data_IF_603928997476
#
_entry.id   IF_603928997476
#
_cell.length_a   1.000
_cell.length_b   1.000
_cell.length_c   1.000
_cell.angle_alpha   90.00
_cell.angle_beta   90.00
_cell.angle_gamma   90.00
#
_symmetry.space_group_name_H-M   'P 1'
#
loop_
_entity.id
_entity.type
_entity.pdbx_description
1 polymer ?
#
# COMPACT_ATOMS: atom_id res chain seq x y z
N UNK A 1 -30.59 -8.04 -10.11
CA UNK A 1 -30.21 -8.01 -8.43
C UNK A 1 -31.12 -6.29 -8.73
N UNK A 2 -31.78 -5.97 -7.86
CA UNK A 2 -33.14 -5.07 -7.90
C UNK A 2 -32.07 -4.11 -7.97
N UNK A 3 -32.50 -2.83 -8.85
CA UNK A 3 -31.82 -1.57 -9.42
C UNK A 3 -31.95 -1.08 -8.38
N UNK A 4 -32.68 -1.15 -6.96
CA UNK A 4 -31.86 -0.53 -5.75
C UNK A 4 -31.90 -1.11 -4.92
N UNK A 5 -30.59 -1.28 -4.24
CA UNK A 5 -30.17 -2.21 -2.92
C UNK A 5 -29.52 -1.20 -2.07
N UNK A 6 -30.82 -1.13 -1.11
CA UNK A 6 -29.66 -1.07 0.28
C UNK A 6 -28.77 -1.03 1.08
N UNK A 7 -27.31 -0.65 1.49
CA UNK A 7 -26.66 -1.61 2.41
C UNK A 7 -26.51 -0.51 3.35
N UNK A 8 -25.56 -1.48 4.67
CA UNK A 8 -25.14 -0.71 5.82
C UNK A 8 -23.85 0.52 5.46
N UNK A 9 -23.18 -0.34 4.69
CA UNK A 9 -21.99 0.34 4.43
C UNK A 9 -21.76 -0.28 2.45
N UNK A 10 -21.41 1.16 1.44
CA UNK A 10 -20.62 1.24 0.33
C UNK A 10 -19.00 1.46 0.49
N UNK A 11 -18.51 0.70 -0.02
CA UNK A 11 -17.31 0.99 -0.17
C UNK A 11 -16.85 1.09 -1.25
N UNK A 12 -16.13 2.29 -1.77
CA UNK A 12 -16.24 2.32 -3.51
C UNK A 12 -14.70 1.97 -3.74
N UNK A 13 -14.39 1.42 -4.43
CA UNK A 13 -12.78 0.80 -5.10
C UNK A 13 -12.56 -0.63 -4.24
N UNK A 14 -12.31 -1.77 -5.19
CA UNK A 14 -11.71 -3.28 -4.62
C UNK A 14 -10.16 -3.17 -4.36
N UNK A 15 -9.41 -1.91 -4.44
CA UNK A 15 -7.87 -2.54 -3.88
C UNK A 15 -7.83 -2.52 -2.34
N UNK A 16 -6.31 -3.17 -2.14
CA UNK A 16 -6.00 -3.27 -0.45
C UNK A 16 -6.91 -2.43 0.13
N UNK A 17 -6.77 -1.13 0.58
CA UNK A 17 -7.70 -0.57 1.52
C UNK A 17 -9.27 -0.53 1.35
N UNK A 18 -10.13 -0.90 0.44
CA UNK A 18 -11.12 -1.62 0.29
C UNK A 18 -11.31 -2.71 1.06
N UNK A 19 -10.77 -3.58 0.62
CA UNK A 19 -10.63 -5.15 1.13
C UNK A 19 -10.46 -5.06 2.54
N UNK A 20 -9.53 -4.49 3.03
CA UNK A 20 -8.71 -4.05 4.26
C UNK A 20 -9.92 -3.44 5.44
N UNK A 21 -10.76 -2.36 4.84
CA UNK A 21 -12.11 -2.14 5.73
C UNK A 21 -13.39 -2.79 5.44
N UNK A 22 -13.55 -3.54 4.42
CA UNK A 22 -14.70 -4.63 4.19
C UNK A 22 -14.06 -5.86 5.02
N UNK A 23 -12.88 -5.89 5.51
CA UNK A 23 -12.59 -7.02 6.41
C UNK A 23 -12.81 -6.91 7.70
N UNK A 24 -12.04 -5.46 8.38
CA UNK A 24 -12.34 -5.33 9.67
C UNK A 24 -14.29 -4.71 10.10
N UNK A 25 -14.54 -4.28 8.93
CA UNK A 25 -16.14 -3.87 9.43
C UNK A 25 -16.74 -5.42 9.46
N UNK A 26 -16.69 -5.76 8.54
CA UNK A 26 -17.20 -7.66 8.91
C UNK A 26 -17.24 -8.23 10.09
N UNK A 27 -15.49 -8.08 10.47
CA UNK A 27 -15.36 -8.92 11.67
C UNK A 27 -16.04 -8.01 12.94
N UNK A 28 -16.52 -6.75 12.80
CA UNK A 28 -17.32 -6.38 13.62
C UNK A 28 -18.81 -6.28 13.55
N UNK A 29 -19.29 -7.40 12.89
CA UNK A 29 -20.95 -7.58 12.28
C UNK A 29 -21.76 -6.51 11.44
N UNK A 30 -20.75 -5.76 10.45
CA UNK A 30 -21.33 -4.61 9.30
C UNK A 30 -21.10 -5.49 8.54
N UNK A 31 -22.06 -5.40 7.20
CA UNK A 31 -22.02 -6.46 6.24
C UNK A 31 -22.14 -5.10 4.92
N UNK A 32 -21.01 -4.87 4.75
CA UNK A 32 -20.45 -4.17 3.62
C UNK A 32 -20.30 -4.80 2.25
N UNK A 33 -20.71 -3.52 1.16
CA UNK A 33 -20.97 -4.35 -0.29
C UNK A 33 -19.49 -3.37 -0.89
N UNK A 34 -18.37 -3.87 -1.51
CA UNK A 34 -17.49 -3.27 -1.93
C UNK A 34 -18.17 -2.95 -3.83
N UNK A 35 -17.98 -1.89 -4.13
CA UNK A 35 -18.01 -2.07 -5.58
C UNK A 35 -16.74 -1.17 -6.15
N UNK A 36 -16.02 -2.60 -7.03
CA UNK A 36 -15.20 -2.40 -7.65
C UNK A 36 -15.27 -2.07 -9.24
N UNK A 37 -14.95 -1.28 -10.27
CA UNK A 37 -15.31 -1.29 -11.55
C UNK A 37 -14.23 -1.89 -12.49
N UNK A 38 -13.48 -2.49 -12.48
CA UNK A 38 -12.70 -3.65 -13.16
C UNK A 38 -12.28 -5.30 -12.20
N UNK A 39 -11.31 -5.39 -11.84
CA UNK A 39 -10.85 -6.32 -11.30
C UNK A 39 -10.84 -5.72 -9.70
N UNK A 40 -10.97 -7.15 -8.63
CA UNK A 40 -10.08 -6.98 -7.36
C UNK A 40 -8.86 -6.72 -7.51
N UNK A 41 -8.14 -5.96 -6.46
CA UNK A 41 -6.89 -5.39 -6.63
C UNK A 41 -6.40 -5.09 -8.24
N UNK A 42 -6.93 -4.34 -9.23
CA UNK A 42 -6.77 -4.32 -10.38
C UNK A 42 -5.45 -2.90 -10.84
N UNK A 43 -5.88 -1.98 -10.14
CA UNK A 43 -5.09 -0.83 -9.32
C UNK A 43 -3.82 -0.91 -8.90
N UNK A 44 -3.36 -0.33 -7.83
CA UNK A 44 -1.57 -0.71 -7.34
C UNK A 44 -1.53 -1.61 -6.14
N UNK A 45 -2.75 -1.92 -6.10
CA UNK A 45 -2.60 -3.26 -5.00
C UNK A 45 -2.50 -4.92 -5.15
N UNK A 46 -2.54 -4.98 -7.07
CA UNK A 46 -2.10 -6.12 -7.00
C UNK A 46 -0.73 -5.96 -8.16
N UNK A 47 -0.07 -4.60 -8.08
CA UNK A 47 1.24 -4.46 -8.63
C UNK A 47 2.10 -4.17 -7.91
N UNK A 48 1.80 -4.16 -6.83
CA UNK A 48 2.50 -3.57 -5.65
C UNK A 48 3.77 -5.12 -6.09
N UNK A 49 5.67 -4.57 -5.02
CA UNK A 49 6.15 -5.70 -4.89
C UNK A 49 5.62 -6.33 -3.29
N UNK A 50 4.92 -5.79 -3.16
CA UNK A 50 4.23 -6.49 -1.58
C UNK A 50 5.18 -6.62 -0.32
N UNK A 51 6.11 -5.52 -0.32
CA UNK A 51 7.15 -5.09 0.99
C UNK A 51 6.38 -4.88 2.14
N UNK A 52 6.95 -5.67 3.06
CA UNK A 52 6.11 -5.15 4.80
C UNK A 52 7.55 -4.72 5.49
N UNK A 53 8.08 -3.39 4.71
CA UNK A 53 9.26 -3.02 5.26
C UNK A 53 9.11 -1.65 6.29
N UNK A 54 8.86 -1.72 7.09
CA UNK A 54 8.54 -0.25 7.91
C UNK A 54 9.73 0.66 8.02
N UNK A 55 10.85 0.52 7.80
CA UNK A 55 12.09 1.32 7.97
C UNK A 55 12.70 1.85 6.37
N UNK A 56 11.71 2.16 5.36
CA UNK A 56 12.20 2.59 4.09
C UNK A 56 12.32 4.03 4.25
N UNK A 57 13.24 5.13 3.77
CA UNK A 57 13.50 6.43 3.86
C UNK A 57 12.85 7.11 3.62
N UNK A 58 11.59 7.22 2.78
CA UNK A 58 11.05 7.89 2.08
C UNK A 58 9.98 9.06 3.04
N UNK A 59 10.22 9.20 4.29
CA UNK A 59 9.62 10.01 5.26
C UNK A 59 9.95 11.32 5.41
N UNK A 60 9.02 11.83 4.33
CA UNK A 60 8.98 13.08 4.58
C UNK A 60 8.01 13.54 5.35
N UNK A 61 7.64 12.38 6.52
CA UNK A 61 6.56 12.27 7.52
C UNK A 61 7.25 13.77 8.89
N UNK A 62 6.43 15.32 8.06
CA UNK A 62 7.16 16.06 9.41
C UNK A 62 6.10 16.19 10.49
N UNK A 63 5.09 15.43 10.47
CA UNK A 63 3.75 15.08 11.70
C UNK A 63 4.87 13.79 12.77
N UNK A 64 5.32 12.91 12.35
CA UNK A 64 5.58 12.07 13.42
C UNK A 64 4.32 10.66 13.53
N UNK A 65 3.23 10.87 12.59
CA UNK A 65 1.95 10.31 12.82
C UNK A 65 2.40 9.06 12.07
N UNK A 66 3.02 8.41 11.26
CA UNK A 66 3.46 7.19 9.86
C UNK A 66 4.04 6.38 11.43
N UNK A 67 4.80 6.21 11.88
CA UNK A 67 5.82 5.61 12.97
C UNK A 67 4.67 4.81 13.93
N UNK A 68 3.90 5.38 14.08
CA UNK A 68 3.08 4.36 15.57
C UNK A 68 1.94 3.95 14.42
N UNK A 69 0.99 4.52 13.39
CA UNK A 69 -0.18 3.32 12.51
C UNK A 69 0.87 2.11 11.53
N UNK A 70 2.01 2.46 11.72
CA UNK A 70 3.09 1.91 10.54
C UNK A 70 3.60 0.18 11.94
N UNK A 71 3.81 0.55 13.11
CA UNK A 71 3.90 -0.21 14.32
C UNK A 71 2.97 -0.92 14.26
N UNK A 72 1.65 -0.28 14.17
CA UNK A 72 0.58 -1.02 14.78
C UNK A 72 -0.09 -1.96 13.09
N UNK A 73 -0.19 -1.23 12.43
CA UNK A 73 -0.46 -2.28 11.40
C UNK A 73 0.61 -3.48 10.87
N UNK A 74 1.94 -3.21 10.79
CA UNK A 74 3.20 -4.40 11.27
C UNK A 74 2.72 -5.02 12.33
N UNK A 75 2.10 -5.74 13.15
CA UNK A 75 1.31 -5.99 14.58
C UNK A 75 0.34 -6.64 13.83
N UNK A 76 -0.67 -6.37 13.23
CA UNK A 76 -1.73 -6.31 12.36
C UNK A 76 -1.89 -7.69 11.10
N UNK A 77 -0.63 -7.46 10.44
CA UNK A 77 0.19 -8.15 9.26
C UNK A 77 0.22 -9.43 9.88
N UNK A 78 1.28 -9.67 10.72
CA UNK A 78 1.49 -10.90 11.59
C UNK A 78 -0.11 -11.97 12.14
N UNK A 79 -0.86 -10.77 12.79
CA UNK A 79 -2.00 -11.70 13.53
C UNK A 79 -2.66 -12.05 12.09
N UNK A 80 -2.95 -10.96 10.83
CA UNK A 80 -3.97 -11.85 10.07
C UNK A 80 -3.18 -12.50 9.15
N UNK A 81 -1.95 -12.92 9.41
CA UNK A 81 -1.56 -13.77 8.70
C UNK A 81 -1.29 -15.48 9.09
N UNK A 82 -1.63 -15.09 10.58
CA UNK A 82 -1.65 -16.31 11.21
C UNK A 82 -3.44 -16.63 11.21
N UNK A 83 -4.11 -15.85 11.06
CA UNK A 83 -5.76 -16.12 11.28
C UNK A 83 -5.65 -16.39 9.91
N UNK A 84 -5.30 -15.97 8.40
CA UNK A 84 -6.10 -16.63 7.36
C UNK A 84 -5.05 -17.22 6.91
N UNK A 85 -3.83 -18.15 7.59
CA UNK A 85 -3.09 -18.56 6.22
C UNK A 85 -2.25 -18.04 5.32
N UNK A 86 -1.48 -17.26 5.80
CA UNK A 86 -0.97 -15.70 5.52
C UNK A 86 0.14 -16.83 4.56
N UNK A 87 0.81 -17.47 4.97
CA UNK A 87 2.24 -18.58 4.33
C UNK A 87 1.74 -19.08 2.90
N UNK A 88 0.44 -19.70 3.22
CA UNK A 88 -0.07 -20.25 1.99
C UNK A 88 -1.29 -19.20 0.75
N UNK A 89 -2.05 -18.48 2.00
CA UNK A 89 -2.66 -18.47 0.62
C UNK A 89 -2.27 -16.83 0.09
N UNK A 90 -0.92 -16.07 1.01
CA UNK A 90 -0.53 -14.86 -0.04
C UNK A 90 1.12 -14.62 0.32
N UNK A 91 1.80 -15.83 0.62
CA UNK A 91 3.07 -15.70 0.29
C UNK A 91 3.47 -15.21 1.65
N UNK A 92 3.02 -14.72 2.86
CA UNK A 92 3.62 -14.04 3.74
C UNK A 92 4.52 -14.53 4.46
N UNK A 93 5.32 -14.12 3.97
CA UNK A 93 7.15 -14.39 4.57
C UNK A 93 8.10 -13.71 5.83
N UNK A 94 8.01 -13.93 6.54
CA UNK A 94 9.28 -12.83 7.29
C UNK A 94 10.42 -13.13 6.61
N UNK A 95 11.14 -11.97 6.43
CA UNK A 95 12.13 -12.09 5.15
C UNK A 95 13.25 -11.24 6.42
N UNK A 96 14.85 -11.18 6.01
CA UNK A 96 15.57 -9.95 6.52
C UNK A 96 15.85 -9.08 5.12
N UNK A 97 16.04 -7.70 5.55
CA UNK A 97 16.04 -6.91 4.71
C UNK A 97 17.45 -6.15 5.22
N UNK A 98 18.45 -6.10 4.09
CA UNK A 98 19.54 -5.10 4.13
C UNK A 98 19.03 -3.50 3.59
N UNK A 99 19.18 -2.37 4.36
CA UNK A 99 19.30 -1.05 4.08
C UNK A 99 20.67 -0.96 4.01
N UNK A 100 21.13 -0.23 2.75
CA UNK A 100 22.70 -0.27 2.43
C UNK A 100 22.69 1.37 1.82
N UNK A 101 23.85 1.86 2.00
CA UNK A 101 24.65 3.32 1.52
C UNK A 101 25.54 3.05 1.05
N UNK A 102 25.85 3.71 -0.17
CA UNK A 102 26.90 4.00 -1.03
C UNK A 102 27.43 5.14 -1.32
N UNK A 103 27.55 5.86 -0.65
CA UNK A 103 28.32 7.21 -0.32
C UNK A 103 28.19 7.49 1.42
N UNK A 104 29.48 7.89 1.52
CA UNK A 104 29.37 8.60 3.36
C UNK A 104 28.63 9.35 3.85
N UNK A 105 27.63 10.42 3.19
CA UNK A 105 26.59 11.07 3.30
C UNK A 105 25.73 10.27 3.77
N UNK A 106 25.11 9.51 2.74
CA UNK A 106 23.86 8.18 3.18
C UNK A 106 24.58 7.45 4.24
N UNK A 107 25.83 7.15 4.56
CA UNK A 107 26.09 6.05 5.46
C UNK A 107 25.86 6.90 6.59
N UNK A 108 26.09 8.32 6.83
CA UNK A 108 25.62 8.57 7.79
C UNK A 108 24.22 9.02 8.40
N UNK A 109 23.48 9.15 7.26
CA UNK A 109 21.77 9.22 7.01
C UNK A 109 21.67 7.87 8.12
N UNK A 110 21.77 7.01 7.35
CA UNK A 110 21.54 5.42 7.68
C UNK A 110 22.05 5.07 8.54
N UNK A 111 22.75 5.31 8.99
CA UNK A 111 23.62 5.10 10.60
C UNK A 111 22.82 5.61 11.66
N UNK A 112 22.51 7.03 11.25
CA UNK A 112 21.74 7.84 12.28
C UNK A 112 20.48 7.41 12.92
N UNK A 113 19.61 6.85 11.65
CA UNK A 113 17.86 6.35 11.42
C UNK A 113 18.16 4.94 11.80
N UNK A 114 19.31 3.98 12.40
CA UNK A 114 19.30 2.76 12.55
C UNK A 114 18.60 2.59 13.65
N UNK A 115 18.23 2.80 14.37
CA UNK A 115 17.91 2.92 16.00
C UNK A 115 16.25 3.29 16.28
N UNK A 116 16.22 4.00 15.44
CA UNK A 116 14.23 4.71 14.93
C UNK A 116 14.22 3.67 14.16
N UNK A 117 14.52 3.00 13.15
CA UNK A 117 14.46 2.07 12.03
C UNK A 117 14.05 0.41 12.68
N UNK A 118 15.25 0.23 14.09
CA UNK A 118 14.88 -1.17 14.46
C UNK A 118 15.59 -1.57 13.86
N UNK A 119 16.75 -1.03 13.13
CA UNK A 119 17.57 -1.93 12.61
C UNK A 119 19.01 -1.95 13.31
N UNK A 120 19.72 -2.81 12.57
CA UNK A 120 20.87 -2.86 13.61
C UNK A 120 21.89 -3.08 12.45
N UNK A 121 23.10 -1.83 12.86
CA UNK A 121 24.40 -1.55 12.01
C UNK A 121 25.39 -3.35 11.91
N UNK A 122 25.50 -3.19 10.55
CA UNK A 122 26.36 -4.19 10.37
C UNK A 122 27.92 -3.99 10.06
N UNK A 123 28.81 -5.17 10.60
CA UNK A 123 30.07 -4.76 10.23
C UNK A 123 30.12 -5.40 9.38
N UNK A 124 31.30 -4.63 8.39
CA UNK A 124 31.42 -4.71 6.62
C UNK A 124 31.95 -6.54 6.65
N UNK A 125 33.03 -6.58 7.74
CA UNK A 125 33.41 -7.88 7.58
C UNK A 125 32.35 -9.29 7.80
N UNK A 126 31.12 -8.91 8.12
CA UNK A 126 29.86 -9.89 8.15
C UNK A 126 29.17 -10.00 7.00
N UNK A 127 29.33 -8.65 6.23
CA UNK A 127 27.93 -8.61 5.50
C UNK A 127 28.05 -9.74 3.99
N UNK A 128 29.00 -10.67 3.46
CA UNK A 128 28.91 -11.42 3.17
C UNK A 128 27.83 -12.60 3.47
N UNK A 129 27.85 -12.81 4.80
CA UNK A 129 27.02 -13.87 5.47
C UNK A 129 25.91 -12.76 5.80
N UNK A 130 25.36 -11.67 6.32
CA UNK A 130 24.22 -11.42 6.60
C UNK A 130 23.25 -10.42 5.77
N UNK A 131 24.11 -10.23 4.39
CA UNK A 131 23.74 -8.80 3.53
C UNK A 131 24.17 -9.84 1.98
N UNK A 132 24.01 -10.93 1.71
CA UNK A 132 24.81 -12.01 0.75
C UNK A 132 24.61 -11.33 -0.53
N UNK A 133 23.11 -10.25 -0.88
CA UNK A 133 22.51 -9.82 -1.92
C UNK A 133 24.15 -8.95 -2.28
N UNK A 134 24.65 -7.65 -1.53
CA UNK A 134 25.42 -6.86 -1.54
C UNK A 134 26.98 -7.23 -2.11
N UNK A 135 27.58 -6.61 -2.77
CA UNK A 135 29.09 -6.87 -3.04
C UNK A 135 29.87 -5.58 -2.17
N UNK A 136 29.91 -4.49 -2.22
CA UNK A 136 30.35 -3.37 -1.79
C UNK A 136 29.54 -2.46 -1.25
N UNK A 137 28.94 -2.19 -0.10
CA UNK A 137 28.51 -0.58 0.53
C UNK A 137 29.54 -0.25 1.54
N UNK A 138 29.13 1.22 1.71
CA UNK A 138 29.91 2.31 2.41
C UNK A 138 29.53 1.74 3.81
N UNK A 139 28.35 1.73 3.95
CA UNK A 139 27.15 1.30 5.05
C UNK A 139 26.31 0.01 5.56
N UNK A 140 25.89 -0.65 6.27
CA UNK A 140 24.71 -1.39 5.57
C UNK A 140 24.11 -1.69 7.24
N UNK A 141 22.70 -1.86 7.24
CA UNK A 141 22.18 -2.11 8.61
C UNK A 141 20.99 -3.01 8.27
N UNK A 142 20.88 -3.78 9.01
CA UNK A 142 19.63 -5.06 9.18
C UNK A 142 18.48 -4.80 9.72
N UNK A 143 17.52 -4.33 8.82
CA UNK A 143 16.06 -4.26 9.12
C UNK A 143 15.28 -5.23 9.37
N UNK A 144 14.55 -5.22 10.73
CA UNK A 144 13.69 -6.36 11.75
C UNK A 144 12.78 -5.46 12.42
N UNK A 145 11.66 -6.60 12.15
CA UNK A 145 10.82 -6.89 11.39
C UNK A 145 10.45 -6.73 10.11
N UNK A 146 10.78 -7.33 8.78
CA UNK A 146 10.39 -7.41 7.57
C UNK A 146 9.53 -8.90 7.25
N UNK A 147 8.54 -8.25 6.07
CA UNK A 147 8.08 -9.16 5.74
C UNK A 147 7.90 -9.22 4.27
N UNK A 148 7.33 -9.59 3.22
CA UNK A 148 6.48 -9.76 2.03
C UNK A 148 5.62 -10.45 1.78
N UNK A 149 4.77 -10.62 0.69
CA UNK A 149 3.43 -11.08 0.13
C UNK A 149 3.18 -10.60 -1.18
N UNK A 150 2.57 -11.64 -1.76
CA UNK A 150 2.06 -11.37 -3.13
C UNK A 150 0.49 -10.35 -2.51
N UNK A 151 1.14 -8.95 -3.22
CA UNK A 151 -0.16 -8.14 -2.65
C UNK A 151 -1.88 -8.21 -3.86
N UNK A 152 -1.40 -9.20 -4.59
CA UNK A 152 -2.55 -9.63 -5.44
C UNK A 152 -3.94 -10.29 -4.25
N UNK A 153 -2.84 -11.55 -3.78
CA UNK A 153 -3.37 -12.65 -2.99
C UNK A 153 -3.71 -12.09 -1.65
N UNK A 154 -3.01 -11.16 -1.32
CA UNK A 154 -3.44 -10.63 0.27
C UNK A 154 -4.45 -9.84 0.17
N UNK A 155 -4.57 -9.29 -1.19
CA UNK A 155 -6.07 -8.02 -1.48
C UNK A 155 -7.22 -9.03 -1.66
N UNK A 156 -7.07 -9.92 -2.23
CA UNK A 156 -8.06 -11.04 -2.73
C UNK A 156 -8.46 -11.65 -1.01
N UNK A 157 -7.55 -12.12 -0.51
CA UNK A 157 -7.59 -12.91 0.65
C UNK A 157 -8.64 -12.36 1.50
N UNK A 158 -8.36 -11.28 1.94
CA UNK A 158 -8.90 -9.95 3.03
C UNK A 158 -10.30 -9.83 2.59
N UNK A 159 -10.52 -9.62 1.19
CA UNK A 159 -11.72 -9.70 0.61
C UNK A 159 -12.71 -10.78 0.66
N UNK A 160 -12.05 -11.97 0.78
CA UNK A 160 -12.64 -13.53 0.60
C UNK A 160 -13.07 -13.66 2.30
N UNK A 161 -12.63 -13.41 2.94
CA UNK A 161 -12.60 -13.39 4.34
C UNK A 161 -13.58 -12.15 4.92
N UNK A 162 -13.68 -11.37 4.11
CA UNK A 162 -14.73 -10.26 4.58
C UNK A 162 -16.08 -10.93 4.55
N UNK A 163 -16.26 -11.97 2.56
CA UNK A 163 -17.25 -12.29 2.39
C UNK A 163 -18.14 -13.43 2.91
N UNK A 164 -17.13 -14.08 3.34
CA UNK A 164 -17.21 -14.99 4.54
C UNK A 164 -17.72 -14.92 5.66
N UNK A 165 -17.72 -13.81 6.49
CA UNK A 165 -18.34 -12.67 7.36
C UNK A 165 -19.68 -12.01 6.85
N UNK A 166 -20.30 -12.29 5.95
CA UNK A 166 -21.42 -11.49 5.45
C UNK A 166 -21.47 -10.00 4.05
N UNK A 167 -19.81 -9.72 4.34
CA UNK A 167 -19.42 -8.74 3.16
C UNK A 167 -19.83 -9.09 1.73
N UNK A 168 -20.21 -8.19 0.62
CA UNK A 168 -20.72 -8.67 -0.65
C UNK A 168 -19.88 -7.79 -1.82
N UNK A 169 -19.34 -7.92 -2.87
CA UNK A 169 -19.22 -7.39 -4.21
C UNK A 169 -19.91 -7.13 -4.87
N UNK A 170 -19.90 -6.27 -5.60
CA UNK A 170 -20.34 -5.77 -6.98
C UNK A 170 -19.76 -5.32 -8.05
N UNK A 171 -19.88 -5.79 -9.11
CA UNK A 171 -19.12 -5.33 -10.06
C UNK A 171 -19.61 -4.33 -10.72
N UNK A 172 -19.16 -2.53 -10.86
CA UNK A 172 -19.59 -1.89 -10.98
C UNK A 172 -18.78 -0.65 -11.17
N UNK A 173 -19.20 0.32 -11.69
CA UNK A 173 -18.42 1.63 -12.03
C UNK A 173 -19.09 2.81 -11.13
N UNK A 174 -18.47 3.15 -10.34
CA UNK A 174 -19.02 4.52 -9.76
C UNK A 174 -18.65 5.88 -10.31
N UNK A 175 -19.73 6.36 -10.49
CA UNK A 175 -19.81 7.49 -11.50
C UNK A 175 -20.21 9.11 -10.48
N UNK A 176 -20.38 9.31 -9.16
CA UNK A 176 -21.18 9.79 -8.48
C UNK A 176 -21.43 9.26 -6.77
N UNK A 177 -21.85 10.36 -5.78
CA UNK A 177 -22.43 10.18 -4.95
C UNK A 177 -24.12 10.05 -5.08
N UNK A 178 -24.69 9.68 -4.06
CA UNK A 178 -26.26 10.31 -3.91
C UNK A 178 -26.44 10.82 -2.46
N UNK A 179 -26.84 12.08 -2.71
CA UNK A 179 -27.14 12.59 -1.11
C UNK A 179 -27.83 14.21 -1.22
N UNK A 180 -27.84 14.88 -0.34
CA UNK A 180 -27.76 16.30 -0.14
C UNK A 180 -26.88 16.71 -0.50
N UNK A 181 -26.67 18.45 0.00
CA UNK A 181 -25.89 19.68 0.17
C UNK A 181 -24.57 18.82 1.48
N UNK A 182 -25.30 18.61 2.22
CA UNK A 182 -24.53 18.40 3.48
C UNK A 182 -24.19 16.88 3.77
N UNK A 183 -25.04 15.94 3.02
CA UNK A 183 -25.29 14.33 3.53
C UNK A 183 -24.61 13.77 2.49
N UNK A 184 -23.97 11.96 2.41
CA UNK A 184 -24.35 11.10 1.14
C UNK A 184 -24.75 9.97 1.61
N UNK A 185 -25.88 9.69 1.04
CA UNK A 185 -26.68 8.31 0.99
C UNK A 185 -26.61 7.29 0.42
N UNK A 186 -25.73 7.56 -0.80
CA UNK A 186 -25.20 6.65 -1.62
C UNK A 186 -24.40 6.89 -2.73
N UNK A 187 -24.37 5.72 -3.85
CA UNK A 187 -23.02 5.76 -4.61
C UNK A 187 -24.05 5.41 -5.78
N UNK A 188 -23.62 6.86 -7.29
CA UNK A 188 -24.35 6.41 -8.23
C UNK A 188 -23.52 5.64 -9.49
N UNK A 189 -23.68 4.78 -9.83
CA UNK A 189 -22.84 3.86 -10.60
C UNK A 189 -23.44 3.74 -11.88
N UNK A 190 -23.04 3.96 -13.23
CA UNK A 190 -22.70 3.97 -14.50
C UNK A 190 -24.19 3.05 -14.87
N UNK A 191 -25.14 1.78 -14.67
CA UNK A 191 -26.24 1.06 -14.00
C UNK A 191 -27.01 1.34 -13.01
N UNK A 192 -27.09 1.91 -12.36
CA UNK A 192 -28.21 2.17 -11.09
C UNK A 192 -27.33 2.37 -10.12
N UNK A 193 -28.31 2.79 -8.79
CA UNK A 193 -28.01 3.19 -7.61
C UNK A 193 -27.74 2.19 -6.19
N UNK A 194 -26.86 2.99 -5.74
CA UNK A 194 -27.02 1.74 -4.21
C UNK A 194 -26.94 2.76 -3.15
N UNK A 195 -28.13 2.46 -2.03
CA UNK A 195 -27.99 3.51 -1.25
C UNK A 195 -27.37 3.08 0.22
N UNK A 196 -26.28 3.62 0.98
CA UNK A 196 -26.24 3.17 2.09
C UNK A 196 -25.93 4.45 2.96
N UNK A 197 -26.11 3.94 4.50
CA UNK A 197 -25.81 4.74 5.88
C UNK A 197 -24.50 5.53 5.71
N UNK A 198 -23.40 4.63 5.52
CA UNK A 198 -22.22 4.89 5.15
C UNK A 198 -21.90 4.80 3.74
N UNK A 199 -20.72 5.68 3.30
CA UNK A 199 -19.98 5.59 1.87
C UNK A 199 -18.68 5.82 2.16
N UNK A 200 -17.71 4.97 1.77
CA UNK A 200 -16.25 4.98 1.72
C UNK A 200 -15.77 5.11 0.33
N UNK A 201 -14.49 5.99 0.32
CA UNK A 201 -13.98 5.99 -0.89
C UNK A 201 -12.76 5.46 -0.90
N UNK A 202 -12.29 4.55 -1.40
CA UNK A 202 -11.04 3.84 -1.80
C UNK A 202 -10.26 3.52 -2.97
N UNK A 203 -10.41 4.90 -4.02
CA UNK A 203 -10.02 4.86 -5.17
C UNK A 203 -8.67 5.18 -6.09
N UNK A 204 -7.83 4.72 -4.90
CA UNK A 204 -6.24 4.86 -4.92
C UNK A 204 -6.20 6.42 -6.08
N UNK A 205 -5.55 6.31 -7.00
CA UNK A 205 -5.32 7.05 -7.85
C UNK A 205 -6.45 7.93 -8.36
N UNK A 206 -7.46 7.45 -8.54
CA UNK A 206 -8.53 7.30 -8.95
C UNK A 206 -9.44 8.54 -8.09
N UNK A 207 -8.27 9.01 -6.92
CA UNK A 207 -9.88 9.36 -5.55
C UNK A 207 -9.50 10.92 -5.50
N UNK A 208 -8.93 11.87 -6.92
CA UNK A 208 -9.29 12.83 -7.57
C UNK A 208 -10.56 13.52 -8.34
N UNK A 209 -10.78 11.88 -8.65
CA UNK A 209 -12.45 12.33 -8.75
C UNK A 209 -13.46 12.42 -8.21
N UNK A 210 -12.86 12.18 -6.63
CA UNK A 210 -14.01 12.14 -5.53
C UNK A 210 -13.82 13.48 -5.08
N UNK A 211 -12.85 14.69 -5.42
CA UNK A 211 -13.00 15.92 -5.17
C UNK A 211 -14.18 16.39 -5.36
N UNK A 212 -14.27 16.41 -6.85
CA UNK A 212 -16.21 16.98 -7.29
C UNK A 212 -16.85 16.48 -6.50
N UNK A 213 -17.52 15.26 -6.11
CA UNK A 213 -18.10 14.79 -5.65
C UNK A 213 -18.80 14.72 -3.94
N UNK A 214 -17.57 14.90 -3.42
CA UNK A 214 -17.18 15.23 -1.88
C UNK A 214 -17.18 17.17 -1.75
N UNK A 215 -17.29 17.99 -2.97
CA UNK A 215 -16.92 19.50 -2.75
C UNK A 215 -15.97 19.63 -1.74
N UNK A 216 -14.58 18.83 -1.87
CA UNK A 216 -13.73 18.46 -0.82
C UNK A 216 -12.27 18.40 -1.79
N UNK A 217 -11.20 19.42 -1.39
CA UNK A 217 -9.75 19.16 -1.59
C UNK A 217 -9.73 17.40 -1.54
N UNK A 218 -9.31 16.29 -2.85
CA UNK A 218 -8.40 15.52 -2.64
C UNK A 218 -7.08 15.15 -3.23
N UNK A 219 -6.34 16.32 -2.75
CA UNK A 219 -5.41 16.24 -3.48
C UNK A 219 -4.01 14.87 -3.96
N UNK A 220 -4.35 14.04 -4.47
CA UNK A 220 -4.02 12.55 -4.52
C UNK A 220 -3.75 12.77 -6.44
N UNK A 221 -2.34 12.26 -6.46
CA UNK A 221 -1.87 12.18 -7.62
C UNK A 221 -1.23 10.79 -8.40
N UNK A 222 -1.29 10.43 -8.72
CA UNK A 222 -0.43 9.09 -9.58
C UNK A 222 0.95 9.08 -10.03
N UNK A 223 1.49 8.15 -9.14
CA UNK A 223 3.02 8.13 -9.12
C UNK A 223 3.53 6.64 -10.00
N UNK A 224 3.19 6.79 -11.04
CA UNK A 224 4.13 5.65 -11.69
C UNK A 224 5.68 4.90 -11.03
N UNK A 225 5.28 3.65 -11.17
CA UNK A 225 6.68 3.35 -10.40
C UNK A 225 6.54 1.65 -11.69
N UNK A 226 7.64 1.07 -11.71
CA UNK A 226 7.80 -0.01 -12.23
C UNK A 226 8.79 -0.68 -11.83
N UNK A 227 8.51 -2.14 -11.95
CA UNK A 227 8.99 -3.22 -11.48
C UNK A 227 9.14 -4.58 -12.39
N UNK A 228 10.65 -5.11 -12.26
CA UNK A 228 11.22 -5.71 -13.44
C UNK A 228 11.47 -7.12 -12.31
N UNK A 229 10.58 -8.18 -13.00
CA UNK A 229 11.04 -9.72 -12.45
C UNK A 229 12.12 -10.51 -13.36
N UNK A 230 12.90 -11.00 -12.57
CA UNK A 230 13.76 -11.48 -12.63
C UNK A 230 13.51 -12.96 -12.51
N UNK A 231 14.34 -14.06 -13.36
CA UNK A 231 14.29 -15.54 -13.36
C UNK A 231 15.71 -15.92 -13.17
N UNK A 232 16.65 -15.96 -11.84
CA UNK A 232 17.52 -16.60 -11.80
C UNK A 232 17.92 -18.00 -12.33
N UNK A 233 19.37 -17.96 -13.32
CA UNK A 233 20.31 -19.24 -13.87
C UNK A 233 21.00 -19.78 -12.76
N UNK A 234 20.55 -19.35 -11.30
CA UNK A 234 21.34 -20.46 -10.82
C UNK A 234 20.54 -20.06 -8.80
N UNK A 235 20.40 -20.20 -8.10
CA UNK A 235 19.52 -20.32 -6.90
C UNK A 235 20.25 -18.82 -6.14
N UNK A 236 19.05 -17.98 -6.29
CA UNK A 236 19.59 -16.55 -5.40
C UNK A 236 19.75 -15.99 -4.24
N UNK A 237 20.70 -15.63 -3.50
CA UNK A 237 20.26 -15.28 -2.35
C UNK A 237 19.55 -15.04 -1.73
N UNK A 238 19.02 -15.61 -0.49
CA UNK A 238 17.87 -15.29 0.37
C UNK A 238 17.60 -13.86 0.85
N UNK A 239 16.42 -13.25 0.81
CA UNK A 239 15.81 -12.18 1.19
C UNK A 239 16.36 -10.95 0.39
N UNK A 240 16.66 -9.76 0.67
CA UNK A 240 17.13 -8.53 -0.37
C UNK A 240 17.77 -7.42 0.32
N UNK A 241 17.95 -6.56 -0.74
CA UNK A 241 17.99 -5.01 0.39
C UNK A 241 17.57 -3.93 -0.37
N UNK A 242 17.72 -3.21 0.28
CA UNK A 242 17.25 -1.67 -0.34
C UNK A 242 17.89 -0.39 -0.15
N UNK A 243 18.36 0.58 -0.93
CA UNK A 243 18.98 1.43 -1.32
C UNK A 243 18.56 2.97 -0.25
N UNK A 244 19.10 3.89 -0.36
CA UNK A 244 18.42 5.21 0.62
C UNK A 244 17.93 5.85 -0.63
N UNK A 245 17.55 5.59 -1.27
CA UNK A 245 16.35 6.03 -2.60
C UNK A 245 15.03 4.70 -3.04
N UNK A 246 15.04 3.97 -2.00
CA UNK A 246 13.86 3.09 -2.34
C UNK A 246 13.88 2.23 -3.20
N UNK A 247 15.09 1.86 -4.07
CA UNK A 247 15.57 1.06 -4.97
C UNK A 247 15.45 -0.64 -4.46
N UNK A 248 15.03 -1.76 -4.28
CA UNK A 248 15.16 -2.64 -3.83
C UNK A 248 15.30 -3.89 -4.77
N UNK A 249 15.90 -4.90 -4.28
CA UNK A 249 16.15 -6.39 -4.37
C UNK A 249 15.41 -7.29 -3.57
N UNK A 250 14.37 -8.24 -4.45
CA UNK A 250 13.46 -8.65 -3.26
C UNK A 250 13.87 -10.28 -3.74
N UNK A 251 14.09 -11.58 -3.09
CA UNK A 251 14.06 -13.12 -3.63
C UNK A 251 12.30 -13.30 -2.91
N UNK A 252 11.94 -13.83 -4.06
CA UNK A 252 10.59 -14.15 -3.95
C UNK A 252 10.38 -15.89 -2.96
N UNK A 253 8.98 -15.90 -2.74
CA UNK A 253 9.12 -17.51 -2.60
C UNK A 253 8.99 -18.66 -3.73
N UNK A 254 8.92 -17.71 -4.62
CA UNK A 254 8.52 -18.59 -5.58
C UNK A 254 9.91 -18.95 -6.18
N UNK A 255 10.93 -18.34 -5.93
CA UNK A 255 12.10 -18.29 -6.75
C UNK A 255 12.78 -17.17 -7.72
N UNK A 256 11.89 -16.27 -8.09
CA UNK A 256 12.33 -15.14 -8.70
C UNK A 256 12.77 -14.12 -7.97
N UNK A 257 13.13 -13.29 -8.64
CA UNK A 257 13.54 -11.84 -7.99
C UNK A 257 13.22 -10.95 -8.65
N UNK A 258 12.51 -10.13 -7.29
CA UNK A 258 12.22 -8.69 -7.68
C UNK A 258 12.55 -7.67 -7.99
N UNK A 259 13.30 -6.60 -8.83
CA UNK A 259 13.88 -5.32 -9.13
C UNK A 259 12.65 -4.73 -9.29
N UNK A 260 13.06 -3.38 -8.42
CA UNK A 260 12.21 -1.95 -8.29
C UNK A 260 12.42 -1.13 -7.63
N UNK A 261 12.08 0.53 -7.65
CA UNK A 261 11.36 0.78 -8.98
C UNK A 261 11.60 2.64 -9.33
N UNK A 262 11.16 2.24 -10.11
CA UNK A 262 11.23 3.86 -10.42
C UNK A 262 9.55 4.45 -10.20
N UNK A 263 10.41 5.58 -10.12
CA UNK A 263 9.50 6.87 -9.86
C UNK A 263 9.02 8.06 -11.02
N UNK A 264 7.79 7.91 -11.43
CA UNK A 264 7.46 8.60 -12.88
C UNK A 264 5.93 9.47 -12.52
N UNK A 265 6.72 10.68 -13.25
CA UNK A 265 4.96 11.58 -12.96
C UNK A 265 4.49 11.72 -14.37
N UNK A 266 3.88 10.75 -14.80
CA UNK A 266 3.60 10.21 -16.20
C UNK A 266 2.06 10.18 -16.39
N UNK A 267 1.24 11.09 -15.16
CA UNK A 267 -0.36 10.77 -15.17
C UNK A 267 -0.84 9.42 -14.92
N UNK A 268 -1.80 9.27 -15.53
CA UNK A 268 -2.39 7.64 -15.51
C UNK A 268 -1.95 6.66 -16.54
N UNK A 269 -0.74 7.05 -17.32
CA UNK A 269 -0.52 5.89 -17.97
C UNK A 269 0.22 5.34 -16.91
N UNK A 270 0.25 3.86 -17.37
CA UNK A 270 0.56 2.32 -16.81
C UNK A 270 1.04 1.65 -17.50
N UNK A 271 1.53 1.61 -18.80
CA UNK A 271 2.10 1.13 -19.55
C UNK A 271 4.08 1.02 -19.21
N UNK A 272 4.45 -0.17 -19.37
CA UNK A 272 6.08 -0.19 -18.68
C UNK A 272 6.88 -0.12 -19.71
N UNK A 273 7.75 0.75 -19.73
CA UNK A 273 9.02 0.59 -20.60
C UNK A 273 10.35 0.15 -20.55
N UNK A 274 11.05 -0.18 -21.66
CA UNK A 274 12.09 -0.84 -21.77
C UNK A 274 13.22 0.36 -20.95
N UNK A 275 13.40 1.65 -21.27
CA UNK A 275 13.78 2.44 -20.42
C UNK A 275 14.18 2.58 -18.97
N UNK A 276 12.56 2.41 -18.87
CA UNK A 276 12.28 2.12 -17.08
C UNK A 276 13.36 0.76 -16.50
N UNK A 277 12.98 -0.24 -17.11
CA UNK A 277 13.36 -1.74 -17.13
C UNK A 277 15.06 -1.67 -17.16
N UNK A 278 15.92 -1.17 -17.78
CA UNK A 278 17.17 -0.64 -18.11
C UNK A 278 17.72 0.33 -17.49
N UNK A 279 16.81 1.19 -16.52
CA UNK A 279 17.12 2.30 -15.44
C UNK A 279 17.17 1.52 -13.78
N UNK A 280 16.22 0.39 -13.62
CA UNK A 280 16.26 -0.36 -12.91
C UNK A 280 17.52 -1.25 -12.65
N UNK A 281 17.79 -2.01 -13.97
CA UNK A 281 19.06 -2.80 -13.94
C UNK A 281 20.21 -1.94 -13.48
N UNK A 282 20.67 -1.09 -14.62
CA UNK A 282 21.32 -0.52 -14.32
C UNK A 282 21.92 0.11 -12.84
N UNK A 283 20.72 0.77 -12.30
CA UNK A 283 21.19 1.21 -11.02
C UNK A 283 21.16 0.59 -9.96
N UNK A 284 20.31 -1.24 -9.67
CA UNK A 284 21.15 -2.05 -9.05
C UNK A 284 22.08 -2.89 -9.20
N UNK A 285 22.66 -2.46 -10.67
CA UNK A 285 24.05 -3.43 -10.93
C UNK A 285 25.29 -2.69 -10.20
N UNK A 286 24.77 -1.09 -9.52
CA UNK A 286 26.17 -0.26 -8.73
C UNK A 286 25.99 -0.84 -7.77
N UNK A 287 24.93 -1.91 -6.60
CA UNK A 287 25.10 -3.16 -5.68
C UNK A 287 25.57 -3.77 -5.65
N UNK A 288 25.13 -4.95 -7.04
CA UNK A 288 25.58 -5.81 -6.66
C UNK A 288 25.80 -6.55 -8.33
N UNK A 289 26.54 -7.71 -8.20
CA UNK A 289 27.15 -8.48 -9.58
C UNK A 289 26.02 -9.80 -9.46
N UNK A 290 25.35 -9.41 -8.58
CA UNK A 290 24.48 -11.35 -8.61
C UNK A 290 22.89 -10.76 -9.87
N UNK A 291 22.83 -9.50 -10.14
CA UNK A 291 22.03 -9.86 -10.69
C UNK A 291 22.22 -10.03 -12.47
N UNK A 292 23.44 -10.02 -12.73
CA UNK A 292 24.27 -10.42 -13.92
C UNK A 292 23.53 -11.93 -14.73
N UNK A 293 23.26 -11.99 -15.98
CA UNK A 293 23.26 -13.26 -16.14
C UNK A 293 21.37 -13.42 -15.79
N UNK A 294 20.59 -12.72 -15.23
CA UNK A 294 18.98 -13.08 -14.88
C UNK A 294 18.80 -13.01 -15.82
N UNK A 295 17.46 -13.61 -16.26
CA UNK A 295 16.60 -13.62 -17.64
C UNK A 295 15.52 -12.63 -16.79
N UNK A 296 14.61 -11.42 -17.51
CA UNK A 296 13.85 -10.51 -17.56
C UNK A 296 12.73 -11.71 -18.11
N UNK A 297 11.58 -12.01 -17.00
CA UNK A 297 10.76 -12.52 -17.52
C UNK A 297 8.97 -12.13 -17.40
N UNK A 298 9.51 -10.81 -16.36
CA UNK A 298 7.65 -10.36 -16.67
C UNK A 298 8.25 -8.41 -16.07
N UNK A 299 7.23 -7.92 -16.15
CA UNK A 299 7.72 -6.04 -16.03
C UNK A 299 6.22 -5.95 -15.52
N UNK A 300 6.19 -4.78 -14.60
CA UNK A 300 5.13 -4.38 -14.16
C UNK A 300 4.90 -2.82 -14.01
N UNK A 301 3.86 -2.13 -13.74
CA UNK A 301 3.65 -0.91 -13.99
C UNK A 301 2.40 -0.69 -12.70
N UNK A 302 2.89 0.20 -11.84
CA UNK A 302 1.77 0.85 -10.84
C UNK A 302 1.69 2.11 -10.81
N UNK A 303 0.20 2.52 -10.09
CA UNK A 303 -0.08 3.62 -10.17
C UNK A 303 -0.17 4.21 -8.83
N UNK A 304 0.95 5.02 -7.75
CA UNK A 304 0.80 5.18 -6.53
C UNK A 304 0.21 5.88 -6.28
N UNK A 305 -1.22 6.08 -5.30
CA UNK A 305 -2.05 7.31 -4.83
C UNK A 305 -1.15 8.17 -4.10
N UNK A 306 -0.18 9.40 -4.32
CA UNK A 306 0.84 9.93 -3.54
C UNK A 306 -0.36 11.47 -3.45
N UNK A 307 -0.55 11.30 -1.98
CA UNK A 307 -0.87 12.84 -1.72
C UNK A 307 -0.64 13.87 -1.68
N UNK A 308 -0.98 15.12 -1.72
CA UNK A 308 -0.23 16.31 -1.88
C UNK A 308 0.93 16.67 -0.75
N UNK A 309 0.97 15.85 0.79
CA UNK A 309 1.81 16.39 1.64
C UNK A 309 2.17 14.86 1.76
N UNK A 310 1.85 14.07 1.23
CA UNK A 310 2.96 12.50 1.46
C UNK A 310 2.29 11.73 2.28
N UNK A 311 0.93 12.15 3.27
CA UNK A 311 0.36 11.56 4.53
C UNK A 311 -0.82 10.91 3.58
N UNK A 312 -1.12 9.70 4.10
CA UNK A 312 -2.64 9.26 4.22
C UNK A 312 -3.81 9.82 4.28
N UNK A 313 -5.04 9.94 3.70
CA UNK A 313 -5.97 10.68 3.68
C UNK A 313 -7.03 10.14 4.31
N UNK A 314 -7.44 10.07 5.39
CA UNK A 314 -7.77 8.89 6.24
C UNK A 314 -8.88 9.70 7.28
N UNK A 315 -10.94 9.19 7.19
CA UNK A 315 -11.42 10.19 8.05
C UNK A 315 -12.91 10.25 7.21
N UNK A 316 -13.51 11.40 8.37
CA UNK A 316 -14.77 11.66 7.78
C UNK A 316 -14.50 12.84 6.77
N UNK A 317 -15.33 12.41 5.40
CA UNK A 317 -15.56 14.14 4.66
C UNK A 317 -16.34 14.88 5.35
N UNK A 318 -15.85 16.19 5.56
CA UNK A 318 -16.11 17.60 6.43
C UNK A 318 -17.13 18.02 5.70
N UNK A 319 -18.35 17.96 6.18
CA UNK A 319 -19.33 18.61 5.96
C UNK A 319 -20.79 18.03 4.67
N UNK A 320 -19.89 16.85 4.87
CA UNK A 320 -20.36 15.43 3.94
C UNK A 320 -20.91 14.52 5.07
N UNK A 321 -21.94 14.49 6.00
CA UNK A 321 -21.99 13.37 6.85
C UNK A 321 -22.54 11.90 5.97
N UNK A 322 -22.72 10.65 6.48
CA UNK A 322 -22.21 9.61 6.20
C UNK A 322 -21.02 9.50 4.62
N UNK A 323 -19.98 10.04 4.62
CA UNK A 323 -19.24 9.85 3.20
C UNK A 323 -17.62 9.85 4.28
N UNK A 324 -17.05 9.19 3.78
CA UNK A 324 -15.41 9.02 4.44
C UNK A 324 -14.39 9.03 3.05
N UNK A 325 -13.52 8.89 3.85
CA UNK A 325 -12.05 9.33 2.34
C UNK A 325 -10.85 7.88 2.97
N UNK A 326 -10.25 6.68 2.58
CA UNK A 326 -9.23 6.03 2.87
C UNK A 326 -8.54 5.89 1.11
N UNK A 327 -7.34 6.99 1.13
CA UNK A 327 -6.56 6.90 -0.01
C UNK A 327 -5.05 7.71 0.54
N UNK A 328 -4.41 7.84 -0.19
CA UNK A 328 -3.12 8.57 -0.71
C UNK A 328 -1.93 7.89 0.28
N UNK A 329 -2.29 6.14 0.11
CA UNK A 329 -0.71 6.26 0.89
C UNK A 329 0.52 5.69 -0.03
N UNK A 330 0.29 6.27 -0.64
CA UNK A 330 1.67 6.30 -1.36
C UNK A 330 2.34 5.03 -1.74
N UNK A 331 3.73 5.33 -1.53
CA UNK A 331 4.40 3.82 -1.43
C UNK A 331 4.13 2.44 -0.10
N UNK A 332 3.29 2.90 0.64
CA UNK A 332 2.73 2.62 1.96
C UNK A 332 1.88 1.77 1.60
N UNK A 333 0.80 1.74 0.56
CA UNK A 333 -0.35 1.33 0.92
C UNK A 333 -0.44 -0.10 1.19
N UNK A 334 0.18 -0.85 1.21
CA UNK A 334 0.38 -2.18 1.56
C UNK A 334 0.39 -2.68 2.61
N UNK A 335 1.56 -1.54 3.57
CA UNK A 335 1.68 -1.96 5.01
C UNK A 335 0.81 -1.34 5.34
N UNK A 336 0.50 -0.17 5.31
CA UNK A 336 -0.31 0.31 6.04
C UNK A 336 -2.13 -0.18 5.84
N UNK A 337 -2.12 -0.44 5.15
CA UNK A 337 -3.65 -1.09 4.92
C UNK A 337 -3.92 -1.57 5.75
N UNK A 338 -4.15 -2.67 6.67
CA UNK A 338 -4.81 -2.96 8.04
C UNK A 338 -5.06 -2.31 9.35
N UNK A 339 -3.79 -1.44 9.36
CA UNK A 339 -4.14 -0.60 10.62
C UNK A 339 -4.88 0.66 9.68
N UNK A 340 -5.35 1.37 8.82
CA UNK A 340 -6.17 1.93 7.90
C UNK A 340 -7.62 1.10 8.04
N UNK A 341 -7.77 -0.37 7.52
CA UNK A 341 -8.68 -0.63 7.83
C UNK A 341 -9.45 -1.03 9.08
N UNK A 342 -8.76 -1.20 9.90
CA UNK A 342 -8.80 -1.29 11.22
C UNK A 342 -9.76 0.02 11.92
N UNK A 343 -9.22 1.02 11.73
CA UNK A 343 -8.62 2.74 12.13
C UNK A 343 -10.51 2.93 11.61
N UNK A 344 -10.81 2.92 10.73
CA UNK A 344 -11.64 2.97 9.12
C UNK A 344 -13.16 2.28 10.05
N UNK A 345 -12.80 0.88 10.32
CA UNK A 345 -14.29 0.31 10.55
C UNK A 345 -14.34 1.04 12.56
N UNK A 346 -13.55 1.10 12.94
CA UNK A 346 -13.94 1.66 14.42
C UNK A 346 -14.55 3.25 14.28
N UNK A 347 -14.10 4.01 13.38
CA UNK A 347 -14.36 5.47 13.26
C UNK A 347 -15.86 5.31 12.71
N UNK A 348 -16.41 4.54 12.09
CA UNK A 348 -17.49 4.42 10.92
C UNK A 348 -18.59 4.00 12.15
N UNK A 349 -17.97 2.53 13.03
CA UNK A 349 -19.23 2.09 14.03
C UNK A 349 -19.08 2.62 15.17
N UNK A 350 -18.16 3.48 15.48
CA UNK A 350 -17.72 3.71 17.53
C UNK A 350 -17.58 5.05 17.14
N UNK A 351 -17.81 5.99 15.94
CA UNK A 351 -17.29 7.31 15.62
C UNK A 351 -15.99 7.87 15.87
N UNK A 352 -15.56 7.10 16.39
CA UNK A 352 -13.43 7.18 16.78
C UNK A 352 -12.80 5.80 16.45
N UNK A 353 -11.54 6.35 16.06
CA UNK A 353 -10.50 4.71 16.31
C UNK A 353 -9.54 5.30 17.89
N UNK A 354 -9.45 4.01 18.00
CA UNK A 354 -8.99 3.51 19.42
C UNK A 354 -7.50 3.51 19.53
N UNK A 355 -6.87 3.01 18.33
CA UNK A 355 -5.59 1.79 18.20
C UNK A 355 -4.76 3.22 17.37
N UNK A 356 -5.15 4.26 16.44
CA UNK A 356 -4.75 4.65 15.65
C UNK A 356 -5.42 6.40 15.88
N UNK A 357 -4.17 7.09 15.95
CA UNK A 357 -4.67 8.43 15.93
C UNK A 357 -4.98 9.25 14.57
N UNK A 358 -5.99 9.37 14.03
CA UNK A 358 -6.55 9.68 12.65
C UNK A 358 -6.18 11.14 12.70
N UNK A 359 -5.84 11.96 13.50
CA UNK A 359 -6.29 13.50 13.48
C UNK A 359 -5.05 13.96 12.21
N UNK A 360 -3.46 13.36 12.60
CA UNK A 360 -3.01 13.86 11.48
C UNK A 360 -3.52 13.64 9.61
N UNK A 361 -4.16 12.46 9.85
CA UNK A 361 -4.75 12.03 8.35
C UNK A 361 -6.28 12.79 7.92
N UNK A 362 -6.77 13.18 9.10
CA UNK A 362 -7.81 13.65 8.63
C UNK A 362 -7.98 14.42 6.86
N UNK A 363 -9.03 14.14 6.48
CA UNK A 363 -9.07 15.41 5.13
C UNK A 363 -9.44 16.21 5.29
N UNK A 364 -10.30 17.03 6.26
CA UNK A 364 -10.24 18.13 6.77
C UNK A 364 -9.03 19.28 6.72
N UNK A 365 -7.53 18.73 6.78
CA UNK A 365 -6.44 19.50 6.58
C UNK A 365 -6.47 19.91 5.16
N UNK A 366 -7.09 19.65 4.26
CA UNK A 366 -7.04 20.57 3.08
C UNK A 366 -8.14 21.09 2.78
N UNK A 367 -8.90 20.98 3.56
CA UNK A 367 -10.55 22.05 3.81
C UNK A 367 -9.79 23.35 4.31
N UNK A 368 -9.75 24.36 3.93
CA UNK A 368 -9.23 25.65 4.45
C UNK A 368 -8.81 26.61 3.39
N UNK A 369 -9.72 27.98 3.56
CA UNK A 369 -9.33 29.07 2.46
C UNK A 369 -8.32 29.34 2.27
N UNK A 370 -7.59 29.44 0.82
CA UNK A 370 -6.18 29.66 0.34
C UNK A 370 -5.37 30.97 1.22
#
# INVERSE_FOLDING_TARGET
>A
MSPNQHVDVAIVGGGVMGAAIAYFLAQRGVQPLVIEGNEVAYGASGKSAGLLSPGLPHDDDRTGALPPMLARSVALHRTVADLLDGPTTYDYTPYTTCLVAQDEDEAADLLARAEHLSAEPIPLAELGERCPWIDQPVAAVLAQPTAQIDSARFTNRLLESAQSMGASLRMGRAVGLVGGADYVDGVELEDGVVTADATVITLGPWSLRAAAWLDLPIPVRPLKGQIVHLEPSVEPPPGGFSDMHGHYVVTRPTGLVHIGATEEEEGFDAEPTEAARDYVLATLARFTSRLEGMRVVNQTACLRPVSGDGLPIIGAAPGREGAYVATGHGRKGIILSLATGEAMAELITDGRSSEVDLAPFDPARFGGDP
#
